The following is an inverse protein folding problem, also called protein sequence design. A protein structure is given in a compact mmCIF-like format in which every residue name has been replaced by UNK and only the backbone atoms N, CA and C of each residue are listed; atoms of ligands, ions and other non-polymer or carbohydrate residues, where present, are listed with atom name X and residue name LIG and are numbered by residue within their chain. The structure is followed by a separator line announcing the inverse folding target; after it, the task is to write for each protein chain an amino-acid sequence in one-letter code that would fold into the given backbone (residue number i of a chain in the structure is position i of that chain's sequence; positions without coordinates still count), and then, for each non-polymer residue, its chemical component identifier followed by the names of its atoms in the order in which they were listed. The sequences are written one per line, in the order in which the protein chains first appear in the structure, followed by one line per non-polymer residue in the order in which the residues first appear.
data_IF_449666402190
#
_entry.id   IF_449666402190
#
_cell.length_a   1.000
_cell.length_b   1.000
_cell.length_c   1.000
_cell.angle_alpha   90.00
_cell.angle_beta   90.00
_cell.angle_gamma   90.00
#
_symmetry.space_group_name_H-M   'P 1'
#
loop_
_entity.id
_entity.type
_entity.pdbx_description
1 polymer ?
#
# COMPACT_ATOMS: atom_id res chain seq x y z
N UNK A 1 70.98 43.33 -42.47
CA UNK A 1 71.25 42.52 -42.35
C UNK A 1 71.40 42.37 -40.85
N UNK A 2 70.25 42.56 -40.16
CA UNK A 2 69.69 41.03 -39.33
C UNK A 2 70.28 40.83 -38.00
N UNK A 3 70.48 40.75 -36.87
CA UNK A 3 68.58 40.91 -36.55
C UNK A 3 68.50 41.38 -34.99
N UNK A 4 68.11 42.63 -34.52
CA UNK A 4 67.21 42.76 -33.60
C UNK A 4 67.14 41.45 -32.49
N UNK A 5 66.50 41.52 -31.41
CA UNK A 5 65.62 42.69 -30.75
C UNK A 5 65.89 42.34 -28.84
N UNK A 6 66.33 43.46 -28.22
CA UNK A 6 66.43 44.19 -27.03
C UNK A 6 65.36 43.54 -26.17
N UNK A 7 65.98 43.66 -24.84
CA UNK A 7 65.29 44.24 -23.32
C UNK A 7 64.42 43.23 -22.59
N UNK A 8 65.07 42.68 -22.07
CA UNK A 8 65.31 42.43 -20.51
C UNK A 8 64.32 43.27 -19.88
N UNK A 9 63.40 43.53 -18.85
CA UNK A 9 62.80 44.05 -17.84
C UNK A 9 61.64 43.59 -16.66
N UNK A 10 62.12 43.06 -15.57
CA UNK A 10 61.78 42.84 -14.25
C UNK A 10 60.55 42.68 -14.53
N UNK A 11 59.67 41.82 -13.47
CA UNK A 11 58.65 42.28 -12.28
C UNK A 11 58.02 40.73 -11.37
N UNK A 12 58.67 40.66 -10.03
CA UNK A 12 58.11 40.16 -8.76
C UNK A 12 56.58 39.68 -9.07
N UNK A 13 55.76 38.65 -7.83
CA UNK A 13 55.38 38.46 -6.84
C UNK A 13 53.92 38.03 -7.42
N UNK A 14 53.76 36.84 -6.89
CA UNK A 14 52.22 36.70 -6.06
C UNK A 14 51.61 35.21 -5.80
N UNK A 15 51.90 34.71 -4.58
CA UNK A 15 51.25 32.94 -4.39
C UNK A 15 49.83 33.44 -4.37
N UNK A 16 49.32 33.08 -4.63
CA UNK A 16 46.98 33.00 -4.86
C UNK A 16 47.04 31.77 -4.53
N UNK A 17 46.53 31.81 -3.32
CA UNK A 17 46.36 30.28 -2.28
C UNK A 17 44.34 30.52 -2.52
N UNK A 18 44.51 29.96 -3.97
CA UNK A 18 42.46 29.41 -4.34
C UNK A 18 42.20 28.26 -3.32
N UNK A 19 41.52 28.75 -1.94
CA UNK A 19 40.67 28.05 -1.04
C UNK A 19 39.25 27.42 -1.54
N UNK A 20 39.13 26.20 -2.37
CA UNK A 20 37.99 25.89 -2.72
C UNK A 20 36.99 25.32 -1.63
N UNK A 21 36.27 25.87 -0.89
CA UNK A 21 35.35 25.25 0.01
C UNK A 21 34.49 24.87 -1.05
N UNK A 22 34.35 23.28 -1.43
CA UNK A 22 33.33 22.46 -1.93
C UNK A 22 33.20 21.58 -0.90
N UNK A 23 31.59 22.19 -0.68
CA UNK A 23 30.26 21.86 0.14
C UNK A 23 30.43 20.23 -0.44
N UNK A 24 30.94 19.28 0.86
CA UNK A 24 30.82 17.97 0.42
C UNK A 24 29.39 17.37 0.94
N UNK A 25 28.79 17.74 -0.06
CA UNK A 25 27.45 16.59 -0.07
C UNK A 25 27.97 15.48 0.93
N UNK A 26 27.75 15.23 1.77
CA UNK A 26 27.90 13.92 3.05
C UNK A 26 26.71 12.91 1.90
N UNK A 27 27.40 12.04 0.94
CA UNK A 27 27.20 11.10 0.47
C UNK A 27 27.03 10.12 1.46
N UNK A 28 26.40 9.52 2.46
CA UNK A 28 26.53 8.21 3.27
C UNK A 28 27.38 7.51 3.03
N UNK A 29 28.15 7.42 3.65
CA UNK A 29 29.79 6.91 3.05
C UNK A 29 29.36 5.48 3.49
N UNK A 30 29.28 4.70 2.19
CA UNK A 30 29.19 3.46 1.72
C UNK A 30 30.22 2.83 3.07
N UNK A 31 30.13 1.93 4.01
CA UNK A 31 30.66 1.18 4.92
C UNK A 31 31.97 0.26 4.22
N UNK A 32 33.05 -0.03 4.33
CA UNK A 32 33.94 -0.81 4.00
C UNK A 32 33.54 -1.95 3.69
N UNK A 33 33.11 -2.85 2.41
CA UNK A 33 32.82 -3.30 1.79
C UNK A 33 33.22 -4.93 2.82
N UNK A 34 32.35 -5.84 2.89
CA UNK A 34 32.73 -7.65 3.30
C UNK A 34 34.04 -7.65 2.87
N UNK A 35 34.64 -8.45 3.35
CA UNK A 35 35.79 -9.25 2.46
C UNK A 35 37.02 -8.20 1.98
N UNK A 36 36.76 -6.76 2.34
CA UNK A 36 38.16 -6.19 2.14
C UNK A 36 39.31 -6.63 3.09
N UNK A 37 40.33 -6.32 2.17
CA UNK A 37 42.00 -6.65 3.16
C UNK A 37 42.21 -5.35 3.85
N UNK A 38 42.76 -5.89 5.12
CA UNK A 38 43.18 -4.53 6.12
C UNK A 38 44.77 -4.79 6.25
N UNK A 39 45.31 -4.15 5.79
CA UNK A 39 46.67 -4.15 6.08
C UNK A 39 47.49 -3.57 6.90
N UNK A 40 48.42 -3.95 7.51
CA UNK A 40 49.26 -2.61 8.08
C UNK A 40 50.72 -3.23 8.35
N UNK A 41 51.62 -1.96 7.90
CA UNK A 41 53.13 -2.52 8.31
C UNK A 41 53.54 -1.18 9.18
N UNK A 42 54.25 -1.46 9.93
CA UNK A 42 55.00 -0.61 10.95
C UNK A 42 56.48 -0.55 9.88
N UNK A 43 56.59 0.65 10.34
CA UNK A 43 58.89 0.79 10.51
C UNK A 43 59.29 1.33 11.44
N UNK A 44 60.36 0.68 12.03
CA UNK A 44 61.21 1.09 13.09
C UNK A 44 62.36 1.95 12.50
N UNK A 45 62.68 3.39 12.71
CA UNK A 45 63.62 3.95 12.18
C UNK A 45 64.60 3.89 13.93
N UNK A 46 65.96 3.76 13.41
CA UNK A 46 67.00 4.02 14.99
C UNK A 46 68.64 4.53 14.75
N UNK A 47 69.27 4.93 15.39
CA UNK A 47 70.20 4.75 15.39
C UNK A 47 71.00 4.45 16.46
N UNK A 48 72.32 4.27 16.15
CA UNK A 48 73.71 3.59 17.34
C UNK A 48 74.67 4.43 17.50
N UNK A 49 74.82 5.08 18.82
CA UNK A 49 75.75 6.09 18.78
C UNK A 49 75.78 7.69 17.90
N UNK A 50 74.24 7.61 17.57
CA UNK A 50 74.22 8.87 16.93
C UNK A 50 73.73 8.53 15.34
N UNK A 51 74.66 7.74 15.12
CA UNK A 51 74.62 7.01 13.70
C UNK A 51 73.49 5.81 12.95
N UNK A 52 72.52 6.71 12.08
CA UNK A 52 71.77 6.54 11.87
C UNK A 52 71.72 4.81 10.90
N UNK A 53 70.46 4.13 11.29
CA UNK A 53 70.50 2.61 10.92
C UNK A 53 69.34 2.69 9.85
N UNK A 54 69.75 1.63 8.97
CA UNK A 54 68.81 0.90 8.01
C UNK A 54 67.52 0.62 8.65
N UNK A 55 66.31 1.15 8.32
CA UNK A 55 65.10 0.67 8.81
C UNK A 55 64.90 -0.54 8.71
N UNK A 56 63.85 -1.55 9.84
CA UNK A 56 63.23 -2.81 9.73
C UNK A 56 61.73 -2.35 9.55
N UNK A 57 61.58 -2.81 8.67
CA UNK A 57 59.87 -3.34 8.84
C UNK A 57 59.20 -4.34 9.78
N UNK A 58 58.72 -4.15 9.92
CA UNK A 58 57.37 -5.20 10.90
C UNK A 58 57.25 -6.60 10.09
N UNK A 59 56.83 -7.81 10.69
CA UNK A 59 56.12 -8.75 10.04
C UNK A 59 55.23 -9.78 11.17
N UNK A 60 54.59 -10.37 11.19
CA UNK A 60 53.42 -10.95 11.95
C UNK A 60 54.25 -11.88 12.88
N UNK A 61 54.94 -12.43 12.80
CA UNK A 61 55.85 -13.26 13.74
C UNK A 61 57.36 -12.40 14.42
N UNK A 62 57.45 -11.06 14.17
CA UNK A 62 58.82 -10.17 13.76
C UNK A 62 59.64 -10.74 12.79
N UNK A 63 60.49 -9.65 12.76
CA UNK A 63 61.26 -9.19 11.42
C UNK A 63 62.68 -8.55 12.37
N UNK A 64 63.80 -9.15 11.28
CA UNK A 64 65.24 -8.11 12.12
C UNK A 64 66.01 -8.27 10.71
N UNK A 65 65.47 -8.17 9.52
CA UNK A 65 66.23 -8.35 8.28
C UNK A 65 66.44 -6.28 8.00
N UNK A 66 66.46 -5.43 8.24
CA UNK A 66 67.03 -4.25 7.90
C UNK A 66 66.26 -4.10 6.19
N UNK A 67 65.64 -2.97 5.90
CA UNK A 67 65.72 -2.61 4.48
C UNK A 67 64.37 -2.52 4.19
N UNK A 68 64.23 -1.72 2.84
CA UNK A 68 63.00 -1.50 2.61
C UNK A 68 62.10 -2.63 1.87
N UNK A 69 60.79 -3.07 1.89
CA UNK A 69 60.21 -4.16 1.65
C UNK A 69 60.69 -5.76 1.82
N UNK A 70 61.31 -5.63 3.42
CA UNK A 70 61.75 -6.88 3.95
C UNK A 70 60.67 -7.17 4.81
N UNK A 71 59.82 -6.18 5.24
CA UNK A 71 58.78 -6.98 6.37
C UNK A 71 57.74 -7.40 5.37
N UNK A 72 56.27 -7.83 6.35
CA UNK A 72 55.30 -8.35 5.91
C UNK A 72 53.99 -7.52 6.34
N UNK A 73 53.04 -7.65 5.81
CA UNK A 73 51.66 -6.91 6.19
C UNK A 73 51.28 -7.81 7.71
N UNK A 74 50.61 -7.15 8.46
CA UNK A 74 49.41 -7.91 9.12
C UNK A 74 48.09 -7.49 8.69
N UNK A 75 47.73 -8.87 8.11
CA UNK A 75 46.54 -8.46 7.38
C UNK A 75 45.12 -9.10 7.93
N UNK A 76 43.73 -8.57 7.93
CA UNK A 76 42.79 -9.12 8.91
C UNK A 76 41.53 -9.05 7.23
N UNK A 77 40.28 -9.50 7.06
CA UNK A 77 39.55 -8.84 6.41
C UNK A 77 38.33 -8.35 7.18
N UNK A 78 37.53 -7.48 6.07
CA UNK A 78 36.16 -6.80 6.95
C UNK A 78 34.99 -8.06 6.90
N UNK A 79 34.73 -7.87 8.12
CA UNK A 79 33.69 -8.39 8.45
C UNK A 79 32.39 -8.89 7.72
N UNK A 80 31.42 -9.30 7.40
CA UNK A 80 29.75 -9.21 6.74
C UNK A 80 29.14 -8.30 8.02
N UNK A 81 28.35 -7.38 8.10
CA UNK A 81 27.69 -6.53 8.67
C UNK A 81 26.27 -6.91 7.82
N UNK A 82 25.24 -7.47 8.72
CA UNK A 82 23.72 -7.54 7.96
C UNK A 82 23.08 -6.76 9.01
N UNK A 83 22.37 -6.06 8.22
CA UNK A 83 21.41 -4.80 8.94
C UNK A 83 20.52 -5.02 7.37
N UNK A 84 19.45 -4.07 7.59
CA UNK A 84 18.10 -3.88 6.88
C UNK A 84 17.41 -2.97 7.49
N UNK A 85 16.30 -2.31 6.70
CA UNK A 85 15.14 -1.52 6.89
C UNK A 85 13.97 -2.27 5.72
N UNK A 86 13.10 -2.26 6.87
CA UNK A 86 11.73 -2.87 6.30
C UNK A 86 10.97 -1.14 6.16
N UNK A 87 10.34 -0.89 5.40
CA UNK A 87 9.56 0.61 5.71
C UNK A 87 8.08 0.78 4.40
N UNK A 88 6.95 0.64 5.62
CA UNK A 88 5.77 1.03 4.24
C UNK A 88 5.91 2.17 3.87
N UNK A 89 5.23 1.84 2.23
CA UNK A 89 5.27 2.91 0.99
C UNK A 89 4.42 4.61 1.20
N UNK A 90 3.35 4.05 1.69
CA UNK A 90 2.26 4.95 1.44
C UNK A 90 1.79 6.17 2.80
N UNK A 91 2.18 5.55 3.77
CA UNK A 91 2.11 6.40 5.11
C UNK A 91 1.02 6.65 5.68
N UNK A 92 -0.07 5.60 4.72
CA UNK A 92 -2.01 5.23 5.05
C UNK A 92 -1.76 3.91 4.84
N UNK A 93 -3.07 3.79 5.52
CA UNK A 93 -3.95 2.59 4.92
C UNK A 93 -4.40 2.29 3.70
N UNK A 94 -4.47 1.32 3.13
CA UNK A 94 -4.56 0.59 2.04
C UNK A 94 -5.90 0.15 1.76
N UNK A 95 -7.14 1.26 0.93
CA UNK A 95 -8.54 1.10 0.90
C UNK A 95 -8.42 -0.06 0.13
N UNK A 96 -9.39 -0.93 0.26
CA UNK A 96 -10.18 -2.14 -0.31
C UNK A 96 -11.90 -2.37 -0.20
N UNK A 97 -12.59 -2.77 -0.90
CA UNK A 97 -13.74 -3.36 -0.98
C UNK A 97 -13.85 -4.45 -0.41
N UNK A 98 -14.97 -4.60 0.16
CA UNK A 98 -15.46 -6.27 0.21
C UNK A 98 -15.54 -7.29 -0.63
N UNK A 99 -15.08 -8.15 -0.45
CA UNK A 99 -14.52 -9.39 -1.78
C UNK A 99 -13.88 -9.00 -2.78
N UNK A 100 -13.03 -7.73 -3.28
CA UNK A 100 -11.90 -7.11 -3.38
C UNK A 100 -11.00 -8.47 -3.85
N UNK A 101 -10.16 -8.95 -5.04
CA UNK A 101 -9.38 -10.03 -5.14
C UNK A 101 -7.96 -8.98 -5.17
N UNK A 102 -6.91 -9.63 -4.62
CA UNK A 102 -5.73 -9.04 -5.06
C UNK A 102 -5.43 -6.93 -4.68
N UNK A 103 -6.18 -6.94 -3.40
CA UNK A 103 -5.98 -5.71 -2.82
C UNK A 103 -4.33 -5.85 -2.75
N UNK A 104 -3.25 -4.46 -2.77
CA UNK A 104 -2.58 -4.44 -2.72
C UNK A 104 -1.37 -3.03 -2.15
N UNK A 105 -0.55 -3.70 -0.69
CA UNK A 105 0.40 -2.73 -0.26
C UNK A 105 1.60 -2.70 -0.60
N UNK A 106 2.31 -2.12 -0.41
CA UNK A 106 3.74 -1.88 -0.91
C UNK A 106 4.89 -1.42 0.37
N UNK A 107 6.09 -1.71 0.86
CA UNK A 107 6.87 -1.72 1.29
C UNK A 107 8.22 -1.37 0.73
N UNK A 108 9.03 -1.06 1.28
CA UNK A 108 10.72 -1.13 0.62
C UNK A 108 11.56 -1.65 1.88
N UNK A 109 12.07 -2.29 0.83
CA UNK A 109 13.36 -3.24 1.36
C UNK A 109 14.66 -2.73 1.03
N UNK A 110 15.45 -2.23 2.83
CA UNK A 110 16.87 -1.68 2.00
C UNK A 110 18.01 -2.48 2.84
N UNK A 111 19.14 -2.31 1.91
CA UNK A 111 20.51 -3.80 2.85
C UNK A 111 20.94 -2.07 2.99
N UNK A 112 20.86 -2.27 4.34
CA UNK A 112 21.83 -1.65 5.20
C UNK A 112 23.34 -1.60 5.48
N UNK A 113 23.73 -3.18 5.30
CA UNK A 113 24.72 -3.85 5.40
C UNK A 113 25.48 -3.42 4.68
N UNK A 114 26.80 -4.06 4.48
CA UNK A 114 28.23 -3.76 3.69
C UNK A 114 28.45 -5.28 2.98
N UNK A 115 27.51 -5.77 2.67
CA UNK A 115 27.69 -6.99 1.23
C UNK A 115 26.78 -7.27 0.71
N UNK A 116 26.57 -7.64 -0.37
CA UNK A 116 24.91 -7.83 -0.85
C UNK A 116 24.34 -9.35 -0.62
N UNK A 117 22.97 -9.28 -0.23
CA UNK A 117 22.34 -10.20 0.71
C UNK A 117 20.84 -10.63 0.01
N UNK A 118 20.78 -11.63 0.10
CA UNK A 118 19.24 -12.32 -0.28
C UNK A 118 17.92 -11.57 0.79
N UNK A 119 16.92 -11.82 0.59
CA UNK A 119 16.10 -12.16 1.42
C UNK A 119 14.52 -12.81 1.13
N UNK A 120 14.65 -13.80 2.53
CA UNK A 120 13.39 -14.44 2.86
C UNK A 120 12.36 -13.34 2.65
N UNK A 121 10.71 -13.27 2.46
CA UNK A 121 10.10 -12.34 2.19
C UNK A 121 8.77 -13.25 3.00
N UNK A 122 8.59 -12.74 4.18
CA UNK A 122 7.11 -13.57 4.87
C UNK A 122 6.10 -12.33 5.04
N UNK A 123 4.79 -12.51 4.00
CA UNK A 123 3.37 -11.82 4.79
C UNK A 123 2.63 -12.23 5.93
N UNK A 124 2.60 -11.76 6.84
CA UNK A 124 1.52 -12.33 7.58
C UNK A 124 0.50 -11.69 8.44
N UNK A 125 -0.84 -12.25 8.43
CA UNK A 125 -1.85 -11.54 9.07
C UNK A 125 -1.53 -11.17 10.36
N UNK A 126 -1.52 -10.07 11.19
CA UNK A 126 -1.59 -9.27 12.60
C UNK A 126 -2.52 -10.31 13.46
N UNK A 127 -2.31 -9.77 14.62
CA UNK A 127 -3.51 -9.88 15.69
C UNK A 127 -3.93 -9.03 16.55
N UNK A 128 -4.86 -8.40 15.74
CA UNK A 128 -5.12 -6.94 16.47
C UNK A 128 -4.43 -5.58 16.45
N UNK A 129 -4.54 -4.52 17.45
CA UNK A 129 -3.45 -4.08 17.05
C UNK A 129 -4.51 -2.47 16.65
N UNK A 130 -3.87 -1.46 16.89
CA UNK A 130 -4.35 -0.11 15.36
C UNK A 130 -3.26 0.24 14.89
N UNK A 131 -3.50 0.33 13.66
CA UNK A 131 -2.71 1.54 12.79
C UNK A 131 -3.66 1.99 12.31
N UNK A 132 -2.92 3.31 11.95
CA UNK A 132 -4.20 4.67 10.97
C UNK A 132 -5.21 4.86 11.58
N UNK A 133 -5.06 4.75 12.84
CA UNK A 133 -6.54 4.88 13.76
C UNK A 133 -7.96 4.02 13.38
N UNK A 134 -7.49 2.93 13.02
CA UNK A 134 -8.40 1.97 12.54
C UNK A 134 -7.84 0.61 13.61
N UNK A 135 -8.56 0.06 14.06
CA UNK A 135 -8.45 -1.38 14.83
C UNK A 135 -8.14 -2.31 14.11
N UNK A 136 -7.88 -3.54 14.05
CA UNK A 136 -7.82 -5.08 13.65
C UNK A 136 -8.70 -5.45 14.06
N UNK A 137 -9.62 -6.19 12.97
CA UNK A 137 -11.13 -6.75 13.69
C UNK A 137 -10.99 -7.87 12.33
N UNK A 138 -10.17 -7.96 11.50
CA UNK A 138 -10.37 -9.28 11.00
C UNK A 138 -9.23 -9.88 9.69
N UNK A 139 -8.84 -10.77 9.10
CA UNK A 139 -7.58 -11.14 8.38
C UNK A 139 -8.18 -11.09 6.97
N UNK A 140 -7.11 -10.86 6.09
CA UNK A 140 -7.07 -10.81 4.92
C UNK A 140 -6.70 -12.53 4.49
N UNK A 141 -7.51 -12.57 3.10
CA UNK A 141 -7.43 -13.82 2.37
C UNK A 141 -6.41 -14.13 1.83
N UNK A 142 -5.69 -15.23 1.32
CA UNK A 142 -4.90 -15.37 -0.09
C UNK A 142 -3.50 -14.55 0.13
N UNK A 143 -3.17 -14.47 1.44
CA UNK A 143 -2.23 -13.27 1.66
C UNK A 143 -0.96 -13.98 0.63
N UNK A 144 -0.01 -13.22 0.14
CA UNK A 144 1.00 -13.34 -1.14
C UNK A 144 2.05 -12.38 -0.91
N UNK A 145 3.36 -12.17 -1.19
CA UNK A 145 3.97 -11.29 -1.46
C UNK A 145 5.01 -11.34 -2.72
N UNK A 146 5.08 -10.36 -3.42
CA UNK A 146 5.91 -10.12 -4.79
C UNK A 146 6.75 -8.72 -4.76
N UNK A 147 8.16 -9.06 -5.78
CA UNK A 147 9.15 -8.64 -5.42
C UNK A 147 8.89 -7.41 -6.87
N UNK A 148 9.07 -6.15 -6.73
CA UNK A 148 8.90 -5.04 -8.22
C UNK A 148 10.15 -5.45 -8.85
N UNK A 149 9.63 -6.12 -9.72
CA UNK A 149 10.44 -6.84 -11.26
C UNK A 149 11.33 -5.31 -11.84
N UNK A 150 10.44 -4.01 -12.17
CA UNK A 150 10.96 -3.47 -12.85
C UNK A 150 11.22 -1.92 -12.38
N UNK A 151 11.31 -2.04 -11.07
CA UNK A 151 10.96 -0.75 -10.17
C UNK A 151 10.06 0.67 -10.81
N UNK A 152 8.99 0.36 -10.97
CA UNK A 152 7.65 1.13 -11.28
C UNK A 152 6.56 1.43 -10.16
N UNK A 153 7.20 0.69 -8.81
CA UNK A 153 6.36 1.00 -8.02
C UNK A 153 4.91 0.65 -8.02
N UNK A 154 4.30 -0.26 -8.63
CA UNK A 154 3.17 -0.98 -9.41
C UNK A 154 2.95 -2.54 -9.46
N UNK A 155 2.15 -3.08 -9.10
CA UNK A 155 2.02 -4.72 -9.13
C UNK A 155 1.56 -4.97 -10.23
N UNK A 156 2.41 -5.85 -10.74
CA UNK A 156 2.03 -6.63 -12.59
C UNK A 156 2.16 -7.68 -12.41
N UNK A 157 1.32 -8.50 -12.20
CA UNK A 157 1.08 -9.99 -12.37
C UNK A 157 2.04 -10.85 -12.85
N UNK A 158 1.69 -10.63 -14.13
CA UNK A 158 3.34 -11.39 -15.22
C UNK A 158 4.19 -10.73 -14.85
N UNK A 159 4.62 -9.67 -14.59
CA UNK A 159 6.44 -8.97 -14.39
C UNK A 159 6.45 -9.37 -12.50
N UNK A 160 5.91 -8.93 -11.84
CA UNK A 160 6.31 -9.12 -10.32
C UNK A 160 5.92 -10.64 -9.61
N UNK A 161 6.86 -11.71 -10.26
CA UNK A 161 6.50 -12.65 -10.09
C UNK A 161 7.31 -13.14 -8.65
N UNK A 162 8.55 -12.61 -8.72
CA UNK A 162 9.41 -13.29 -7.70
C UNK A 162 8.87 -12.74 -6.34
N UNK A 163 9.12 -13.77 -5.10
CA UNK A 163 8.63 -14.16 -3.93
C UNK A 163 9.48 -13.80 -2.54
N UNK A 164 10.79 -13.50 -3.37
CA UNK A 164 12.30 -13.38 -2.26
C UNK A 164 12.94 -12.19 -3.52
N UNK A 165 13.93 -11.76 -2.54
CA UNK A 165 15.01 -11.05 -3.22
C UNK A 165 16.31 -11.90 -2.81
N UNK A 166 16.70 -12.15 -4.09
CA UNK A 166 17.95 -13.16 -4.57
C UNK A 166 19.16 -12.36 -4.44
N UNK A 167 19.25 -11.13 -4.46
CA UNK A 167 20.17 -10.51 -3.91
C UNK A 167 19.96 -9.09 -4.41
N UNK A 168 20.33 -8.27 -3.40
CA UNK A 168 20.31 -6.93 -2.93
C UNK A 168 21.84 -5.78 -2.42
N UNK A 169 22.33 -5.39 -3.37
CA UNK A 169 23.53 -4.65 -3.15
C UNK A 169 23.49 -3.93 -2.02
N UNK A 170 24.74 -3.45 -1.21
CA UNK A 170 24.48 -3.10 -0.14
C UNK A 170 24.57 -1.04 -1.01
N UNK A 171 23.06 -0.72 0.54
CA UNK A 171 22.66 0.84 0.36
C UNK A 171 21.15 0.62 -1.02
N UNK A 172 21.30 -0.54 -1.53
CA UNK A 172 20.17 -0.82 -2.46
C UNK A 172 18.85 -0.95 -1.90
N UNK A 173 17.95 -0.41 -2.50
CA UNK A 173 16.29 -0.84 -2.24
C UNK A 173 15.64 -1.25 -3.30
N UNK A 174 14.57 -1.75 -2.80
CA UNK A 174 13.29 -2.66 -3.94
C UNK A 174 12.26 -2.31 -3.42
N UNK A 175 10.91 -2.34 -3.98
CA UNK A 175 9.43 -2.46 -3.30
C UNK A 175 9.33 -3.85 -3.32
N UNK A 176 8.54 -4.18 -2.48
CA UNK A 176 7.97 -5.39 -2.31
C UNK A 176 6.04 -5.02 -2.00
N UNK A 177 5.66 -5.72 -2.79
CA UNK A 177 4.44 -6.03 -2.04
C UNK A 177 3.96 -6.81 -1.51
N UNK A 178 2.72 -6.70 -0.79
CA UNK A 178 1.89 -7.95 -0.21
C UNK A 178 0.49 -7.44 -0.74
N UNK A 179 0.00 -8.70 -1.08
CA UNK A 179 -1.49 -8.95 -2.46
C UNK A 179 -1.90 -9.43 -1.52
N UNK A 180 -3.32 -9.23 -1.22
CA UNK A 180 -4.60 -10.34 -0.37
C UNK A 180 -5.57 -10.04 -0.86
N UNK A 181 -6.70 -11.29 -0.38
CA UNK A 181 -8.02 -10.75 -1.23
C UNK A 181 -8.73 -10.56 0.25
N UNK A 182 -9.99 -9.47 0.28
CA UNK A 182 -10.75 -8.79 1.25
C UNK A 182 -11.66 -9.60 1.28
N UNK A 183 -11.89 -10.42 2.30
CA UNK A 183 -13.11 -11.19 2.44
C UNK A 183 -14.71 -10.51 2.17
N UNK A 184 -15.59 -11.20 1.51
CA UNK A 184 -16.87 -10.97 0.90
C UNK A 184 -17.60 -10.31 2.29
N UNK A 185 -17.56 -10.82 3.57
CA UNK A 185 -18.00 -10.39 4.87
C UNK A 185 -17.38 -9.21 5.44
N UNK A 186 -16.46 -8.58 5.29
CA UNK A 186 -15.71 -7.22 5.75
C UNK A 186 -17.00 -6.18 5.41
N UNK A 187 -17.19 -5.44 6.25
CA UNK A 187 -17.92 -4.49 6.44
C UNK A 187 -17.46 -3.14 6.54
N UNK A 188 -18.05 -1.76 5.64
CA UNK A 188 -17.56 -1.03 6.03
C UNK A 188 -16.96 -0.15 7.29
N UNK A 189 -15.62 0.40 6.95
CA UNK A 189 -14.78 1.20 8.36
C UNK A 189 -14.13 0.08 8.81
N UNK A 190 -13.87 -1.59 8.57
CA UNK A 190 -13.29 -2.87 9.30
C UNK A 190 -11.97 -2.29 8.55
N UNK A 191 -11.22 -2.51 9.07
CA UNK A 191 -9.94 -2.85 8.96
C UNK A 191 -8.80 -4.95 9.11
N UNK A 192 -7.69 -5.03 8.44
CA UNK A 192 -6.79 -5.90 9.03
C UNK A 192 -5.48 -5.52 8.37
N UNK A 193 -4.90 -5.85 9.90
CA UNK A 193 -3.43 -5.19 9.89
C UNK A 193 -2.55 -6.76 9.13
N UNK A 194 -1.15 -6.14 8.60
CA UNK A 194 -0.29 -6.79 8.24
C UNK A 194 0.77 -6.87 7.91
N UNK A 195 2.12 -7.75 7.99
CA UNK A 195 3.46 -6.96 7.94
C UNK A 195 3.84 -8.21 7.21
N UNK A 196 5.08 -7.46 6.87
CA UNK A 196 6.10 -7.96 6.01
C UNK A 196 7.25 -8.00 6.65
N UNK A 197 7.71 -9.22 7.06
CA UNK A 197 8.95 -9.57 7.66
C UNK A 197 10.24 -9.86 6.38
N UNK A 198 11.24 -9.25 6.71
CA UNK A 198 12.37 -9.43 5.62
C UNK A 198 13.27 -10.20 6.56
N UNK A 199 13.46 -11.51 6.04
CA UNK A 199 14.99 -12.05 6.85
C UNK A 199 15.96 -12.49 5.98
N UNK A 200 17.29 -11.42 6.54
CA UNK A 200 18.19 -11.98 5.77
C UNK A 200 18.68 -13.13 5.07
N UNK A 201 18.78 -13.34 3.90
CA UNK A 201 19.29 -14.66 3.13
C UNK A 201 20.74 -14.59 2.73
N UNK A 202 21.03 -15.45 2.69
CA UNK A 202 22.65 -15.96 1.41
C UNK A 202 22.47 -15.12 0.22
N UNK A 203 22.86 -14.33 -0.42
CA UNK A 203 22.97 -13.94 -1.59
C UNK A 203 22.55 -15.00 -3.08
N UNK A 204 22.28 -15.02 -3.87
CA UNK A 204 22.00 -16.04 -4.86
C UNK A 204 20.55 -17.12 -4.68
N UNK A 205 20.89 -16.89 -3.50
CA UNK A 205 19.91 -18.32 -2.60
C UNK A 205 17.86 -18.31 -2.86
N UNK A 206 17.93 -17.18 -3.81
CA UNK A 206 16.00 -16.91 -4.01
C UNK A 206 15.70 -16.91 -2.03
N UNK A 207 17.06 -16.31 -1.29
CA UNK A 207 15.89 -16.36 0.25
C UNK A 207 15.29 -17.63 0.26
N UNK A 208 16.34 -19.16 0.24
CA UNK A 208 15.89 -20.31 0.78
C UNK A 208 17.17 -20.66 1.83
N UNK A 209 18.19 -20.15 2.12
CA UNK A 209 19.60 -19.78 3.37
C UNK A 209 19.50 -19.00 3.92
N UNK A 210 18.73 -18.37 5.09
CA UNK A 210 18.97 -17.47 6.29
C UNK A 210 20.20 -17.85 6.13
N UNK A 211 20.59 -15.91 6.79
CA UNK A 211 22.20 -16.47 7.37
C UNK A 211 22.00 -16.43 8.88
N UNK A 212 23.08 -16.68 8.95
CA UNK A 212 23.54 -17.09 10.46
C UNK A 212 24.65 -16.34 11.19
N UNK A 213 24.47 -15.91 12.43
CA UNK A 213 25.59 -15.54 13.07
C UNK A 213 26.85 -16.35 13.32
N UNK A 214 28.11 -15.51 12.85
CA UNK A 214 29.02 -16.31 13.39
C UNK A 214 29.64 -16.10 15.14
N UNK A 215 29.94 -17.61 15.44
CA UNK A 215 29.81 -17.73 16.52
C UNK A 215 31.15 -18.03 17.06
N UNK A 216 31.84 -16.89 18.42
CA UNK A 216 33.18 -17.22 18.81
C UNK A 216 33.68 -15.76 18.95
N UNK A 217 35.40 -15.98 18.79
CA UNK A 217 36.20 -14.63 18.48
C UNK A 217 36.48 -14.42 17.37
N UNK A 218 37.12 -13.51 16.73
CA UNK A 218 37.33 -12.92 15.54
C UNK A 218 38.29 -13.39 15.22
N UNK A 219 38.25 -14.14 14.19
CA UNK A 219 39.19 -14.79 13.24
C UNK A 219 39.71 -14.21 11.92
N UNK A 220 40.64 -13.48 12.02
CA UNK A 220 41.81 -12.87 11.08
C UNK A 220 41.61 -13.35 9.76
N UNK A 221 41.73 -13.13 8.56
CA UNK A 221 41.29 -13.70 7.40
C UNK A 221 40.23 -14.34 7.07
N UNK A 222 39.53 -14.96 7.53
CA UNK A 222 38.04 -14.94 7.67
C UNK A 222 37.11 -13.93 7.88
N UNK A 223 35.59 -14.08 6.77
CA UNK A 223 34.60 -13.33 6.97
C UNK A 223 33.43 -13.28 7.92
N UNK A 224 33.87 -12.98 8.96
CA UNK A 224 32.46 -13.48 10.15
C UNK A 224 30.73 -12.66 9.75
N UNK A 225 30.18 -13.12 10.43
CA UNK A 225 28.83 -12.90 9.95
C UNK A 225 28.19 -12.43 11.60
N UNK A 226 27.82 -10.66 11.50
CA UNK A 226 27.52 -10.06 12.26
C UNK A 226 26.05 -8.95 12.20
N UNK A 227 25.13 -9.64 12.78
CA UNK A 227 23.71 -9.09 12.52
C UNK A 227 23.65 -7.64 13.73
N UNK A 228 23.41 -6.46 12.87
CA UNK A 228 23.84 -4.90 13.11
C UNK A 228 22.61 -4.49 13.40
N UNK A 229 21.61 -5.49 13.23
CA UNK A 229 20.09 -4.85 13.38
C UNK A 229 19.45 -4.87 15.06
N UNK A 230 18.69 -4.06 15.35
CA UNK A 230 18.05 -3.75 16.54
C UNK A 230 16.68 -3.90 17.07
N UNK A 231 16.19 -3.18 18.01
CA UNK A 231 14.88 -3.43 18.55
C UNK A 231 14.05 -2.48 18.19
N UNK A 232 14.25 -1.20 16.84
CA UNK A 232 13.75 -0.43 16.71
C UNK A 232 12.16 -1.32 16.21
N UNK A 233 11.10 -0.17 16.18
CA UNK A 233 9.74 -1.03 15.63
C UNK A 233 9.40 -2.02 16.18
N UNK A 234 9.87 -2.72 17.70
CA UNK A 234 9.30 -3.96 18.03
C UNK A 234 10.05 -5.22 17.43
N UNK A 235 11.43 -4.98 16.62
CA UNK A 235 11.82 -6.18 15.89
C UNK A 235 12.83 -6.87 16.92
N UNK A 236 13.78 -7.81 16.97
CA UNK A 236 14.45 -8.46 18.15
C UNK A 236 15.63 -8.23 17.52
N UNK A 237 16.94 -7.38 18.64
CA UNK A 237 17.80 -7.28 18.16
C UNK A 237 18.79 -8.31 17.82
N UNK A 238 19.27 -8.33 16.93
CA UNK A 238 20.97 -9.00 16.65
C UNK A 238 20.01 -10.49 16.22
N UNK A 239 18.94 -11.15 14.94
CA UNK A 239 18.13 -11.74 14.20
C UNK A 239 18.46 -11.75 13.09
N UNK A 240 18.94 -10.82 12.54
CA UNK A 240 19.49 -10.58 10.86
C UNK A 240 17.68 -10.75 10.39
N UNK A 241 17.02 -10.06 10.87
CA UNK A 241 15.34 -9.65 10.38
C UNK A 241 14.78 -8.11 10.67
N UNK A 242 14.18 -7.33 9.93
CA UNK A 242 13.56 -6.60 10.03
C UNK A 242 11.80 -6.78 9.22
N UNK A 243 11.25 -6.16 9.92
CA UNK A 243 9.49 -5.90 9.35
C UNK A 243 9.02 -4.10 9.29
N UNK A 244 7.95 -4.33 8.19
CA UNK A 244 7.26 -2.93 8.97
C UNK A 244 5.32 -3.93 8.99
N UNK A 245 4.40 -2.97 9.08
CA UNK A 245 3.29 -3.11 9.50
C UNK A 245 3.06 -2.61 8.22
N UNK A 246 1.69 -2.44 7.80
CA UNK A 246 0.54 -1.91 6.96
C UNK A 246 -0.69 -2.34 7.53
N UNK A 247 -1.94 -2.02 7.06
CA UNK A 247 -3.17 -1.84 7.14
C UNK A 247 -4.46 -2.29 5.85
N UNK A 248 -5.18 -2.73 5.85
CA UNK A 248 -6.11 -2.53 4.82
C UNK A 248 -7.27 -2.16 5.64
N UNK A 249 -7.79 -1.06 4.90
CA UNK A 249 -9.38 -0.41 5.26
C UNK A 249 -10.12 -0.64 4.66
N UNK A 250 -11.53 -1.37 4.74
CA UNK A 250 -12.40 -1.73 4.01
C UNK A 250 -13.74 -0.30 4.19
N UNK A 251 -13.80 -0.26 2.73
CA UNK A 251 -14.52 0.86 2.48
C UNK A 251 -15.82 0.65 1.64
N UNK A 252 -17.29 0.22 2.17
CA UNK A 252 -18.29 -0.37 1.34
C UNK A 252 -19.72 0.80 1.26
N UNK A 253 -20.25 0.24 0.90
CA UNK A 253 -21.76 0.61 1.04
C UNK A 253 -22.45 0.26 2.34
N UNK A 254 -23.29 1.04 3.24
CA UNK A 254 -24.22 0.64 4.15
C UNK A 254 -25.53 0.99 3.92
N UNK A 255 -26.20 -0.34 3.32
CA UNK A 255 -27.80 0.52 3.19
C UNK A 255 -28.52 0.21 4.33
N UNK A 256 -29.44 0.88 4.13
CA UNK A 256 -30.85 0.91 4.88
C UNK A 256 -32.28 1.30 4.00
N UNK A 257 -32.72 0.37 3.99
CA UNK A 257 -34.13 0.70 3.63
C UNK A 257 -35.39 0.90 4.40
N UNK A 258 -36.23 1.70 4.12
CA UNK A 258 -37.31 2.68 4.92
C UNK A 258 -38.61 2.45 4.00
N UNK A 259 -39.79 1.89 4.26
CA UNK A 259 -40.93 1.63 3.67
C UNK A 259 -42.32 2.61 4.38
N UNK A 260 -42.79 3.40 3.86
CA UNK A 260 -43.54 4.02 4.26
C UNK A 260 -45.04 3.88 3.40
N UNK A 261 -45.86 4.50 3.68
CA UNK A 261 -47.50 4.95 3.23
C UNK A 261 -48.36 5.81 3.89
N UNK A 262 -49.00 6.69 2.74
CA UNK A 262 -49.86 7.38 3.05
C UNK A 262 -51.27 7.16 1.84
N UNK A 263 -52.46 7.65 2.90
CA UNK A 263 -53.37 7.87 1.81
C UNK A 263 -53.49 9.01 1.37
N UNK A 264 -53.95 8.97 -0.34
CA UNK A 264 -53.69 9.99 -0.91
C UNK A 264 -55.13 10.62 -1.28
N UNK A 265 -56.21 9.31 -1.67
CA UNK A 265 -57.67 9.87 -1.03
C UNK A 265 -58.60 8.43 -0.98
N UNK A 266 -59.89 9.20 -0.68
CA UNK A 266 -60.72 7.52 -0.78
C UNK A 266 -62.29 8.19 -1.39
N UNK A 267 -63.15 7.24 -1.52
CA UNK A 267 -64.37 7.56 -2.41
C UNK A 267 -65.30 8.40 -1.79
N UNK A 268 -65.12 8.81 -0.31
CA UNK A 268 -66.35 9.44 0.71
C UNK A 268 -65.62 10.46 1.13
N UNK A 269 -64.42 10.99 1.59
CA UNK A 269 -63.64 11.79 2.08
C UNK A 269 -62.45 12.75 1.30
N UNK A 270 -62.24 12.25 0.17
CA UNK A 270 -62.05 12.49 -1.36
C UNK A 270 -60.20 12.93 -0.60
N UNK A 271 -60.02 13.88 -0.80
CA UNK A 271 -58.28 13.94 -0.40
C UNK A 271 -58.24 14.83 1.14
N UNK A 272 -59.62 14.99 1.98
CA UNK A 272 -59.61 15.71 2.85
C UNK A 272 -59.54 14.71 4.21
N UNK A 273 -58.62 14.21 4.82
CA UNK A 273 -58.29 13.55 5.85
C UNK A 273 -59.21 12.11 5.39
N UNK A 274 -58.58 11.53 4.14
CA UNK A 274 -58.91 10.45 3.70
C UNK A 274 -58.67 9.33 4.17
N UNK A 275 -59.35 8.37 4.35
CA UNK A 275 -59.40 6.36 5.19
C UNK A 275 -58.66 5.43 4.18
N UNK A 276 -58.56 4.81 4.70
CA UNK A 276 -58.09 2.93 4.14
C UNK A 276 -59.18 2.00 3.81
N UNK A 277 -59.85 2.98 3.40
CA UNK A 277 -61.44 1.67 2.59
C UNK A 277 -60.99 1.14 1.18
N UNK A 278 -62.20 0.26 0.97
CA UNK A 278 -61.84 -0.12 -0.49
C UNK A 278 -62.12 1.30 -1.34
N UNK A 279 -61.58 1.28 -3.01
CA UNK A 279 -61.61 2.32 -3.73
C UNK A 279 -60.50 3.25 -2.73
N UNK A 280 -60.04 3.31 -1.61
CA UNK A 280 -58.97 4.40 -1.75
C UNK A 280 -57.90 4.32 -2.44
N UNK A 281 -56.93 4.93 -2.81
CA UNK A 281 -55.55 5.40 -3.52
C UNK A 281 -54.71 5.52 -2.04
N UNK A 282 -53.84 4.81 -2.02
CA UNK A 282 -52.58 4.80 -1.34
C UNK A 282 -51.39 5.04 -2.15
N UNK A 283 -50.50 5.95 -1.54
CA UNK A 283 -49.14 5.78 -1.83
C UNK A 283 -47.62 5.02 -1.18
N UNK A 284 -47.15 4.89 -1.77
CA UNK A 284 -46.24 3.88 -1.19
C UNK A 284 -44.74 4.78 -1.52
N UNK A 285 -43.65 4.67 -0.11
CA UNK A 285 -42.23 5.38 -0.13
C UNK A 285 -41.36 4.28 -0.19
N UNK A 286 -41.03 4.06 -0.98
CA UNK A 286 -39.80 3.08 -0.75
C UNK A 286 -38.41 4.29 -0.30
N UNK A 287 -37.76 4.42 0.55
CA UNK A 287 -36.34 5.17 0.74
C UNK A 287 -35.31 4.49 1.26
N UNK A 288 -34.30 4.10 0.26
CA UNK A 288 -32.93 3.41 0.13
C UNK A 288 -31.81 4.68 0.68
N UNK A 289 -31.44 4.83 1.40
CA UNK A 289 -30.00 5.75 1.77
C UNK A 289 -28.70 4.61 2.45
N UNK A 290 -27.70 5.18 1.70
CA UNK A 290 -26.32 4.40 2.15
C UNK A 290 -25.12 5.71 2.61
N UNK A 291 -25.08 5.19 4.80
CA UNK A 291 -24.45 5.57 5.58
C UNK A 291 -22.82 4.74 5.28
N UNK A 292 -22.64 4.43 4.21
CA UNK A 292 -21.30 4.05 4.03
C UNK A 292 -20.22 5.13 3.53
N UNK A 293 -18.85 4.21 3.33
CA UNK A 293 -17.75 4.85 2.55
C UNK A 293 -17.52 5.05 0.66
N UNK A 294 -18.54 4.24 0.24
CA UNK A 294 -18.47 3.75 -1.33
C UNK A 294 -19.86 3.60 -1.67
N UNK A 295 -20.18 4.46 -2.89
CA UNK A 295 -21.36 4.22 -3.26
C UNK A 295 -21.62 2.91 -3.64
N UNK A 296 -23.18 2.92 -3.36
CA UNK A 296 -23.98 1.22 -4.18
C UNK A 296 -24.04 1.59 -5.96
N UNK A 297 -23.86 0.92 -6.16
CA UNK A 297 -24.02 0.51 -7.96
C UNK A 297 -24.71 -0.51 -8.33
N UNK A 298 -25.68 -0.36 -9.33
CA UNK A 298 -26.14 -1.51 -10.08
C UNK A 298 -27.37 -1.81 -8.68
N UNK A 299 -27.77 -0.64 -7.96
CA UNK A 299 -29.22 -0.51 -7.08
C UNK A 299 -30.14 -0.96 -7.97
N UNK A 300 -30.87 -1.95 -7.60
CA UNK A 300 -32.40 -2.10 -8.26
C UNK A 300 -33.41 -2.69 -6.73
N UNK A 301 -34.82 -1.90 -6.66
CA UNK A 301 -35.44 -2.11 -6.04
C UNK A 301 -36.38 -2.90 -6.44
N UNK A 302 -36.53 -3.97 -5.53
CA UNK A 302 -38.50 -4.32 -6.50
C UNK A 302 -38.97 -4.82 -4.80
N UNK A 303 -40.47 -4.14 -5.27
CA UNK A 303 -41.47 -4.38 -4.43
C UNK A 303 -42.45 -4.81 -4.74
N UNK A 304 -43.24 -5.82 -4.35
CA UNK A 304 -45.02 -6.97 -4.62
C UNK A 304 -45.75 -5.51 -4.27
N UNK A 305 -46.59 -5.27 -5.52
CA UNK A 305 -48.24 -4.39 -5.34
C UNK A 305 -48.50 -5.54 -4.24
N UNK A 306 -49.09 -4.80 -2.95
CA UNK A 306 -49.71 -5.64 -1.76
C UNK A 306 -51.50 -6.60 -3.06
N UNK A 307 -51.64 -7.51 -2.03
CA UNK A 307 -52.39 -8.35 -2.50
C UNK A 307 -53.95 -7.00 -1.66
N UNK A 308 -55.04 -7.36 -2.47
CA UNK A 308 -56.38 -6.90 -2.18
C UNK A 308 -56.06 -5.18 -2.89
N UNK A 309 -55.31 -5.23 -3.58
CA UNK A 309 -54.93 -3.47 -3.91
C UNK A 309 -54.34 -3.62 -5.63
N UNK A 310 -55.22 -2.56 -6.41
CA UNK A 310 -54.19 -3.19 -7.94
C UNK A 310 -53.26 -1.46 -8.16
N UNK A 311 -52.14 -1.79 -8.91
CA UNK A 311 -51.20 -1.33 -9.28
C UNK A 311 -51.58 0.40 -9.91
N UNK A 312 -51.73 1.68 -9.35
CA UNK A 312 -52.02 2.58 -10.29
C UNK A 312 -51.35 3.04 -11.06
N UNK A 313 -52.04 3.39 -12.41
CA UNK A 313 -51.54 4.37 -13.64
C UNK A 313 -51.75 5.60 -13.73
N UNK A 314 -50.74 6.56 -14.63
CA UNK A 314 -50.64 8.36 -14.90
C UNK A 314 -51.00 8.63 -13.40
N UNK A 315 -50.46 8.38 -12.46
CA UNK A 315 -50.52 9.30 -11.43
C UNK A 315 -49.44 10.14 -10.92
N UNK A 316 -48.26 10.28 -11.86
CA UNK A 316 -47.14 11.28 -11.69
C UNK A 316 -46.96 11.76 -13.02
N UNK A 317 -46.32 13.09 -13.02
CA UNK A 317 -46.36 13.81 -14.34
C UNK A 317 -46.86 13.93 -15.38
N UNK A 318 -47.71 14.66 -14.47
CA UNK A 318 -49.27 14.95 -15.52
C UNK A 318 -50.27 13.71 -16.16
N UNK A 319 -49.97 12.50 -15.43
CA UNK A 319 -50.41 11.47 -16.07
C UNK A 319 -49.57 10.57 -17.53
N UNK A 320 -48.34 11.20 -17.55
CA UNK A 320 -47.36 9.95 -18.64
C UNK A 320 -46.97 9.40 -17.96
N UNK A 321 -46.60 9.08 -16.04
CA UNK A 321 -45.65 8.29 -15.57
C UNK A 321 -46.35 7.51 -14.24
N UNK A 322 -46.18 6.33 -13.94
CA UNK A 322 -46.59 5.96 -12.70
C UNK A 322 -45.77 5.52 -11.56
N UNK A 323 -44.65 5.71 -11.79
CA UNK A 323 -43.32 5.99 -10.34
C UNK A 323 -42.53 7.24 -10.88
N UNK A 324 -42.48 7.82 -9.43
CA UNK A 324 -41.82 8.81 -9.21
C UNK A 324 -40.52 8.19 -8.04
N UNK A 325 -39.27 8.72 -8.54
CA UNK A 325 -37.92 8.83 -8.10
C UNK A 325 -37.57 10.18 -7.31
N UNK A 326 -37.16 10.23 -6.29
CA UNK A 326 -36.12 11.14 -5.40
C UNK A 326 -34.59 10.86 -5.20
N UNK A 327 -33.86 11.85 -5.82
CA UNK A 327 -32.65 11.28 -5.70
C UNK A 327 -31.53 12.02 -5.25
N UNK A 328 -31.24 12.25 -3.61
CA UNK A 328 -31.08 13.42 -2.94
C UNK A 328 -31.83 14.28 -3.15
N UNK A 329 -31.24 15.44 -3.55
CA UNK A 329 -32.03 16.91 -3.13
C UNK A 329 -32.01 16.96 -4.80
N UNK A 330 -31.81 16.42 -5.88
CA UNK A 330 -32.27 16.46 -6.96
C UNK A 330 -33.44 16.40 -7.57
N UNK A 331 -34.14 17.17 -8.38
CA UNK A 331 -35.51 17.30 -8.84
C UNK A 331 -36.30 15.85 -9.31
N UNK A 332 -36.95 15.37 -8.70
CA UNK A 332 -38.25 14.27 -8.58
C UNK A 332 -37.74 13.79 -10.09
N UNK A 333 -37.55 13.03 -10.49
CA UNK A 333 -37.72 11.93 -11.71
C UNK A 333 -38.57 11.17 -12.37
N UNK A 334 -39.14 10.41 -12.79
CA UNK A 334 -40.47 9.39 -13.27
C UNK A 334 -40.18 8.75 -14.12
N UNK A 335 -40.66 7.35 -13.74
CA UNK A 335 -40.54 6.15 -15.25
C UNK A 335 -42.00 5.62 -14.93
N UNK A 336 -42.23 4.73 -16.17
CA UNK A 336 -43.66 4.40 -16.72
C UNK A 336 -43.44 2.75 -16.41
N UNK A 337 -43.72 2.40 -14.85
CA UNK A 337 -43.56 0.61 -14.95
C UNK A 337 -44.06 -0.04 -16.12
N UNK A 338 -44.04 -0.92 -17.75
CA UNK A 338 -45.36 -0.98 -18.02
C UNK A 338 -45.25 -2.71 -17.68
N UNK A 339 -46.87 -2.89 -17.41
CA UNK A 339 -47.20 -4.35 -17.77
C UNK A 339 -46.65 -5.32 -18.42
N UNK A 340 -46.27 -6.27 -18.02
CA UNK A 340 -46.09 -7.68 -18.63
C UNK A 340 -44.26 -8.02 -18.60
N UNK A 341 -43.71 -7.52 -17.82
CA UNK A 341 -42.08 -7.66 -17.31
C UNK A 341 -41.18 -7.77 -18.60
N UNK A 342 -41.53 -6.45 -19.13
CA UNK A 342 -40.67 -5.87 -20.71
C UNK A 342 -40.60 -4.36 -20.33
N UNK A 343 -39.32 -3.89 -20.34
CA UNK A 343 -39.57 -2.65 -19.83
C UNK A 343 -38.82 -2.27 -21.57
N UNK A 344 -39.84 -1.47 -22.32
CA UNK A 344 -40.32 -1.28 -23.83
C UNK A 344 -39.47 0.09 -23.54
N UNK A 345 -39.31 0.76 -23.19
CA UNK A 345 -38.92 2.54 -23.41
C UNK A 345 -37.65 2.52 -22.71
N UNK A 346 -37.10 1.73 -22.11
CA UNK A 346 -35.52 1.68 -21.65
C UNK A 346 -35.90 2.71 -20.08
N UNK A 347 -36.55 3.33 -19.62
CA UNK A 347 -36.84 4.06 -18.44
C UNK A 347 -36.11 3.23 -17.14
N UNK A 348 -36.12 2.08 -17.06
CA UNK A 348 -35.57 1.67 -16.19
C UNK A 348 -36.76 0.55 -14.90
N UNK A 349 -38.21 1.46 -15.17
CA UNK A 349 -39.55 0.63 -14.56
C UNK A 349 -40.07 -0.54 -15.11
N UNK A 350 -40.83 -1.26 -14.50
CA UNK A 350 -41.25 -2.40 -15.06
C UNK A 350 -42.43 -2.81 -14.02
N UNK A 351 -43.48 -3.31 -14.25
CA UNK A 351 -43.98 -4.26 -13.77
C UNK A 351 -44.04 -5.73 -14.02
N UNK A 352 -43.52 -6.80 -13.08
CA UNK A 352 -43.43 -8.33 -13.92
C UNK A 352 -44.41 -8.89 -13.76
N UNK A 353 -44.39 -10.17 -14.19
CA UNK A 353 -45.47 -11.20 -14.19
C UNK A 353 -46.35 -11.47 -12.95
N UNK A 354 -45.24 -11.47 -11.80
CA UNK A 354 -46.17 -11.15 -10.57
C UNK A 354 -46.44 -9.85 -9.27
N UNK A 355 -46.84 -8.97 -10.38
CA UNK A 355 -47.64 -7.75 -9.94
C UNK A 355 -46.07 -7.03 -9.09
N UNK A 356 -44.97 -7.45 -9.25
CA UNK A 356 -43.96 -6.48 -8.93
C UNK A 356 -43.11 -5.81 -9.27
N UNK A 357 -42.96 -4.49 -8.51
CA UNK A 357 -42.82 -3.29 -9.30
C UNK A 357 -41.29 -3.39 -9.40
N UNK A 358 -40.07 -3.43 -10.20
CA UNK A 358 -38.94 -3.05 -10.60
C UNK A 358 -38.59 -1.82 -11.12
N UNK A 359 -37.27 -1.45 -10.17
CA UNK A 359 -36.91 -0.16 -10.77
C UNK A 359 -35.44 -0.25 -10.58
N UNK A 360 -34.72 -0.19 -11.63
CA UNK A 360 -32.88 0.27 -11.68
C UNK A 360 -32.67 1.14 -12.95
N UNK A 361 -31.80 0.64 -13.46
CA UNK A 361 -31.16 1.72 -14.05
C UNK A 361 -32.19 1.58 -15.99
N UNK A 362 -32.01 3.09 -16.42
CA UNK A 362 -31.27 4.27 -15.72
C UNK A 362 -31.83 4.81 -14.61
N UNK A 363 -33.46 4.51 -14.44
CA UNK A 363 -33.92 5.67 -13.56
C UNK A 363 -33.36 5.44 -12.10
N UNK A 364 -32.80 4.52 -11.74
CA UNK A 364 -32.02 3.74 -10.39
C UNK A 364 -30.54 3.78 -10.62
N UNK A 365 -29.46 4.15 -10.97
CA UNK A 365 -28.21 3.65 -11.22
C UNK A 365 -26.89 3.30 -10.24
N UNK A 366 -27.63 4.13 -8.99
CA UNK A 366 -26.74 3.79 -7.95
C UNK A 366 -27.19 5.02 -6.82
N UNK A 367 -26.79 4.80 -5.40
CA UNK A 367 -27.11 5.57 -3.97
C UNK A 367 -25.60 6.01 -3.82
N UNK A 368 -25.36 7.08 -3.84
CA UNK A 368 -24.15 7.79 -3.38
C UNK A 368 -24.14 7.84 -2.12
N UNK A 369 -22.74 7.74 -1.40
CA UNK A 369 -22.15 7.82 0.04
C UNK A 369 -22.74 9.51 0.54
N UNK A 370 -23.06 8.94 1.89
CA UNK A 370 -23.56 10.75 2.64
C UNK A 370 -24.12 10.75 3.34
N UNK A 371 -24.54 11.78 3.89
CA UNK A 371 -26.36 12.12 5.04
C UNK A 371 -26.94 12.96 3.85
N UNK A 372 -28.15 12.94 3.28
CA UNK A 372 -29.28 12.95 2.86
C UNK A 372 -28.86 12.20 1.15
N UNK A 373 -27.68 11.56 0.96
CA UNK A 373 -28.11 10.81 -0.15
C UNK A 373 -28.79 9.43 -0.04
N UNK A 374 -29.78 9.78 -0.44
CA UNK A 374 -31.00 8.70 0.00
C UNK A 374 -32.09 8.76 -1.64
N UNK A 375 -32.27 7.48 -1.89
CA UNK A 375 -33.18 7.30 -2.97
C UNK A 375 -34.80 7.26 -2.59
N UNK A 376 -35.65 7.84 -2.64
CA UNK A 376 -36.87 7.69 -2.64
C UNK A 376 -37.89 7.12 -3.53
N UNK A 377 -38.45 6.18 -4.23
CA UNK A 377 -39.25 5.69 -4.95
C UNK A 377 -40.21 5.51 -4.37
N UNK A 378 -41.85 6.25 -4.99
CA UNK A 378 -42.76 6.25 -4.71
C UNK A 378 -43.75 5.74 -6.42
N UNK A 379 -44.68 4.72 -5.77
CA UNK A 379 -45.88 4.30 -6.42
C UNK A 379 -47.14 4.23 -5.77
N UNK A 380 -48.17 4.54 -6.69
CA UNK A 380 -49.41 4.55 -5.88
C UNK A 380 -50.29 3.27 -6.27
N UNK A 381 -51.34 2.60 -5.45
CA UNK A 381 -52.24 1.52 -5.62
C UNK A 381 -53.48 1.96 -5.06
N UNK A 382 -54.66 1.29 -5.77
CA UNK A 382 -55.87 1.49 -4.99
C UNK A 382 -56.25 0.30 -4.67
N UNK A 383 -57.29 0.34 -3.59
CA UNK A 383 -57.74 -1.14 -2.43
C UNK A 383 -58.56 -1.21 -3.50
N UNK A 384 -59.01 -2.39 -3.45
CA UNK A 384 -60.10 -3.09 -4.37
C UNK A 384 -61.05 -2.90 -4.06
N UNK A 385 -62.35 -2.90 -4.91
CA UNK A 385 -63.86 -2.72 -4.64
C UNK A 385 -64.13 -4.06 -3.65
#
# INVERSE_FOLDING_TARGET
MSLDINHLKRATTLLIALGSFGVSNQVLAVGTTANTSIDNRATVNFAVNGVAQVPIESSPTGNSVPGANNGANTTFVVDNRIDLTVTEVSGNATGTTPGQPNGVTAFTVTNTGNAPQGYQLTPTNLTGGTLFGASDVFNMDNLRVFVDANSNGTYEPATDTATSINTLAPDANVVVFIVADTPITATNGQAANVRLTAGTAAPGTNGATLMTQTAGAEAPGTVDVVFGDGTAGGNVARDGQGFADDQYLVSAATLTVAKARTVISDPFNGTTNPKSIPGAVLEYAVTVSNAGGTAATGVVITDPVPANTTFANATYNAGASNVQLQVGANPATFCLAEAGGTDSNADGCVLTGANVLTVGAPALASVATGAGNAVTMRFRVSINN
#
